data_IF_043787424790
#
_entry.id   IF_043787424790
#
_cell.length_a   1.000
_cell.length_b   1.000
_cell.length_c   1.000
_cell.angle_alpha   90.00
_cell.angle_beta   90.00
_cell.angle_gamma   90.00
#
_symmetry.space_group_name_H-M   'P 1'
#
loop_
_entity.id
_entity.type
_entity.pdbx_description
1 polymer ?
#
# COMPACT_ATOMS: atom_id res chain seq x y z
N UNK A 1 65.17 2.86 18.68
CA UNK A 1 65.81 4.02 18.23
C UNK A 1 64.69 5.60 17.81
N UNK A 2 64.50 6.00 19.04
CA UNK A 2 63.75 7.65 18.60
C UNK A 2 62.13 7.68 18.55
N UNK A 3 61.63 7.92 19.42
CA UNK A 3 60.18 8.62 20.32
C UNK A 3 59.85 9.77 19.43
N UNK A 4 58.51 10.07 19.18
CA UNK A 4 58.10 11.46 18.81
C UNK A 4 56.83 11.07 19.53
N UNK A 5 56.55 12.81 20.10
CA UNK A 5 55.90 12.47 21.07
C UNK A 5 54.57 13.80 20.85
N UNK A 6 53.34 13.08 21.36
CA UNK A 6 52.51 14.08 21.01
C UNK A 6 52.22 15.62 21.61
N UNK A 7 51.97 16.29 21.01
CA UNK A 7 51.65 17.45 21.41
C UNK A 7 50.08 17.84 21.00
N UNK A 8 49.66 18.34 22.18
CA UNK A 8 48.24 18.98 22.73
C UNK A 8 48.46 20.32 22.50
N UNK A 9 47.61 21.42 21.52
CA UNK A 9 47.34 22.90 21.50
C UNK A 9 46.13 22.79 22.32
N UNK A 10 46.22 23.33 23.16
CA UNK A 10 44.86 23.98 23.97
C UNK A 10 45.11 25.59 23.41
N UNK A 11 44.16 25.94 22.67
CA UNK A 11 43.67 27.64 22.09
C UNK A 11 43.08 27.61 23.25
N UNK A 12 43.31 28.89 23.97
CA UNK A 12 42.16 29.71 24.71
C UNK A 12 42.48 31.02 24.22
N UNK A 13 41.01 31.06 24.09
CA UNK A 13 40.66 32.47 23.55
C UNK A 13 40.19 33.19 24.83
N UNK A 14 40.93 34.66 25.18
CA UNK A 14 40.54 35.39 25.87
C UNK A 14 39.22 36.53 25.75
N UNK A 15 38.30 36.19 26.99
CA UNK A 15 37.03 36.87 26.25
C UNK A 15 37.19 38.23 27.06
N UNK A 16 37.17 39.14 26.38
CA UNK A 16 37.05 40.77 26.40
C UNK A 16 35.97 41.13 27.61
N UNK A 17 35.74 41.62 28.72
CA UNK A 17 34.66 42.02 29.16
C UNK A 17 34.37 43.55 28.92
N UNK A 18 33.50 43.58 28.26
CA UNK A 18 33.03 45.29 27.85
C UNK A 18 31.73 45.22 29.07
N UNK A 19 32.14 45.93 30.18
CA UNK A 19 30.78 46.24 30.92
C UNK A 19 30.12 47.20 30.78
N UNK A 20 28.82 47.01 29.92
CA UNK A 20 27.65 47.69 30.14
C UNK A 20 26.74 47.28 30.94
N UNK A 21 26.63 47.70 32.41
CA UNK A 21 25.46 47.69 33.06
C UNK A 21 23.93 47.93 32.54
N UNK A 22 23.44 47.33 31.89
CA UNK A 22 21.70 47.33 31.51
C UNK A 22 21.07 46.02 31.90
N UNK A 23 20.66 46.22 33.28
CA UNK A 23 19.34 44.76 33.48
C UNK A 23 18.50 44.87 32.20
N UNK A 24 19.26 43.78 31.48
CA UNK A 24 18.09 42.77 30.67
C UNK A 24 18.15 41.67 31.72
N UNK A 25 16.73 41.84 32.54
CA UNK A 25 16.56 40.13 32.06
C UNK A 25 15.95 39.52 31.12
N UNK A 26 16.65 38.55 31.18
CA UNK A 26 16.75 37.34 30.29
C UNK A 26 15.22 36.68 30.38
N UNK A 27 14.12 37.45 29.47
CA UNK A 27 13.01 36.58 29.71
C UNK A 27 13.25 35.39 29.16
N UNK A 28 13.60 34.43 29.78
CA UNK A 28 13.11 32.86 29.72
C UNK A 28 11.60 32.79 28.88
N UNK A 29 11.68 32.15 27.88
CA UNK A 29 10.47 31.71 27.05
C UNK A 29 9.78 31.16 28.51
N UNK A 30 7.86 31.82 28.63
CA UNK A 30 7.80 31.58 29.27
C UNK A 30 7.27 30.03 28.98
N UNK A 31 7.51 29.04 29.14
CA UNK A 31 6.95 27.79 28.49
C UNK A 31 5.52 27.77 29.31
N UNK A 32 4.89 27.21 28.43
CA UNK A 32 3.06 27.38 28.86
C UNK A 32 3.28 26.46 30.04
N UNK A 33 2.63 26.62 31.37
CA UNK A 33 3.24 25.74 32.37
C UNK A 33 2.07 24.84 32.45
N UNK A 34 2.87 23.50 32.11
CA UNK A 34 2.12 22.56 32.12
C UNK A 34 2.17 21.48 30.68
N UNK A 35 2.82 22.19 29.36
CA UNK A 35 3.83 21.05 28.56
C UNK A 35 4.70 20.35 28.61
N UNK A 36 4.66 18.77 27.96
CA UNK A 36 4.90 18.09 28.36
C UNK A 36 5.95 17.43 26.95
N UNK A 37 6.80 17.11 26.74
CA UNK A 37 7.28 16.34 25.30
C UNK A 37 7.04 14.69 24.77
N UNK A 38 6.00 14.44 24.01
CA UNK A 38 6.31 13.49 23.77
C UNK A 38 6.86 12.84 22.65
N UNK A 39 7.61 11.77 22.17
CA UNK A 39 8.81 11.86 21.43
C UNK A 39 7.57 10.16 20.82
N UNK A 40 8.09 10.33 19.55
CA UNK A 40 7.20 9.39 18.82
C UNK A 40 8.38 8.70 17.77
N UNK A 41 7.41 7.29 17.54
CA UNK A 41 8.56 6.70 16.25
C UNK A 41 7.30 6.01 14.98
N UNK A 42 7.51 5.96 13.73
CA UNK A 42 7.06 4.78 13.35
C UNK A 42 7.53 3.23 13.18
N UNK A 43 6.39 2.39 12.80
CA UNK A 43 6.87 1.23 12.36
C UNK A 43 5.50 0.56 10.99
N UNK A 44 6.06 -0.54 10.99
CA UNK A 44 5.61 -1.19 9.90
C UNK A 44 5.88 -0.69 8.01
N UNK A 45 6.73 0.14 8.07
CA UNK A 45 7.36 1.07 6.78
C UNK A 45 8.21 -0.25 6.36
N UNK A 46 8.85 -0.90 6.94
CA UNK A 46 10.12 -1.80 6.66
C UNK A 46 9.60 -3.24 6.99
N UNK A 47 8.30 -3.40 7.22
CA UNK A 47 8.17 -4.74 7.69
C UNK A 47 8.22 -6.26 6.81
N UNK A 48 9.05 -5.57 5.25
CA UNK A 48 8.98 -6.35 4.17
C UNK A 48 10.27 -7.39 5.03
N UNK A 49 11.15 -7.40 5.87
CA UNK A 49 12.95 -7.48 5.64
C UNK A 49 12.72 -8.90 6.11
N UNK A 50 12.02 -9.38 6.80
CA UNK A 50 12.32 -10.52 7.16
C UNK A 50 12.20 -11.94 6.84
N UNK A 51 11.02 -12.16 6.09
CA UNK A 51 10.34 -13.46 6.22
C UNK A 51 10.09 -14.52 4.85
N UNK A 52 10.39 -13.32 3.70
CA UNK A 52 10.51 -13.89 2.28
C UNK A 52 11.47 -13.31 1.66
N UNK A 53 12.17 -14.80 0.31
CA UNK A 53 12.81 -14.10 -0.33
C UNK A 53 11.80 -13.35 -1.70
N UNK A 54 11.17 -12.76 -1.38
CA UNK A 54 10.14 -11.71 -2.32
C UNK A 54 10.37 -10.51 -2.33
N UNK A 55 11.65 -9.97 -3.57
CA UNK A 55 11.65 -8.80 -4.21
C UNK A 55 10.17 -7.74 -3.83
N UNK A 56 10.57 -6.63 -2.60
CA UNK A 56 9.42 -5.85 -2.39
C UNK A 56 10.19 -5.20 -4.32
N UNK A 57 9.01 -4.17 -4.77
CA UNK A 57 9.16 -3.02 -5.58
C UNK A 57 9.76 -2.26 -4.58
N UNK A 58 10.84 -1.21 -4.86
CA UNK A 58 11.71 -0.35 -3.94
C UNK A 58 10.26 0.60 -3.89
N UNK A 59 9.52 0.63 -4.47
CA UNK A 59 8.22 2.07 -3.87
C UNK A 59 7.73 1.54 -2.77
N UNK A 60 7.66 0.54 -2.49
CA UNK A 60 6.95 0.01 -1.17
C UNK A 60 7.29 0.52 -0.05
N UNK A 61 8.34 0.87 0.12
CA UNK A 61 8.78 1.42 1.34
C UNK A 61 9.38 2.75 1.54
N UNK A 62 9.23 3.58 0.38
CA UNK A 62 9.81 5.11 0.23
C UNK A 62 8.93 5.55 1.09
N UNK A 63 9.53 6.79 2.52
CA UNK A 63 8.87 7.62 2.64
C UNK A 63 8.91 9.50 2.12
N UNK A 64 8.04 9.72 1.51
CA UNK A 64 8.22 11.10 1.00
C UNK A 64 7.97 12.21 1.90
N UNK A 65 6.27 11.86 2.46
CA UNK A 65 6.45 13.33 3.85
C UNK A 65 5.46 12.01 4.97
N UNK A 66 5.72 12.57 6.17
CA UNK A 66 4.86 12.24 7.73
C UNK A 66 4.17 13.09 8.19
N UNK A 67 3.00 13.25 8.19
CA UNK A 67 2.19 14.01 9.13
C UNK A 67 1.44 13.47 10.34
N UNK A 68 1.92 14.39 11.49
CA UNK A 68 1.60 13.88 12.90
C UNK A 68 0.27 14.49 13.28
N UNK A 69 -1.07 14.05 13.71
CA UNK A 69 -2.23 14.77 14.28
C UNK A 69 -2.09 14.13 15.84
N UNK A 70 -2.22 15.04 16.89
CA UNK A 70 -2.50 14.61 17.54
C UNK A 70 -3.63 14.85 18.55
N UNK A 71 -4.81 14.42 18.49
CA UNK A 71 -5.96 14.21 19.01
C UNK A 71 -6.33 14.67 20.40
N UNK A 72 -7.47 15.20 21.04
CA UNK A 72 -7.61 15.54 22.30
C UNK A 72 -9.02 14.54 22.71
N UNK A 73 -9.29 14.32 24.21
CA UNK A 73 -10.42 13.53 24.40
C UNK A 73 -11.99 13.75 23.48
N UNK A 74 -11.76 15.30 22.88
CA UNK A 74 -13.03 15.58 22.54
C UNK A 74 -12.85 14.98 20.92
N UNK A 75 -11.79 14.37 20.43
CA UNK A 75 -11.84 14.31 18.77
C UNK A 75 -10.90 15.31 18.17
N UNK A 76 -10.80 16.33 18.67
CA UNK A 76 -10.07 17.61 18.10
C UNK A 76 -8.50 17.50 18.10
N UNK A 77 -8.38 18.11 17.07
CA UNK A 77 -6.73 18.46 17.02
C UNK A 77 -6.44 19.46 17.95
N UNK A 78 -4.78 18.54 18.32
CA UNK A 78 -4.52 19.44 19.86
C UNK A 78 -3.06 19.86 19.08
N UNK A 79 -2.69 19.10 18.26
CA UNK A 79 -1.36 19.26 17.52
C UNK A 79 -1.08 18.96 15.82
N UNK A 80 -0.78 19.64 15.07
CA UNK A 80 -0.79 18.87 13.65
C UNK A 80 0.87 19.01 13.55
N UNK A 81 1.65 18.01 13.05
CA UNK A 81 2.96 18.51 12.78
C UNK A 81 3.50 17.86 11.63
N UNK A 82 3.93 18.96 10.36
CA UNK A 82 4.51 17.84 9.26
C UNK A 82 5.95 17.87 9.40
N UNK A 83 6.42 16.56 9.23
CA UNK A 83 7.51 15.87 10.04
C UNK A 83 7.85 15.56 8.67
N UNK A 84 7.99 16.27 7.58
CA UNK A 84 9.04 15.80 6.25
C UNK A 84 8.62 14.43 5.85
N UNK A 85 10.39 14.01 6.04
CA UNK A 85 10.60 12.72 5.62
C UNK A 85 11.08 11.51 6.83
N UNK A 86 10.87 12.37 7.95
CA UNK A 86 11.53 11.81 9.39
C UNK A 86 10.21 10.87 10.07
N UNK A 87 10.79 9.22 10.20
CA UNK A 87 9.65 8.71 10.94
C UNK A 87 10.07 8.44 12.42
N UNK A 88 10.84 10.01 13.19
CA UNK A 88 10.36 10.12 14.71
C UNK A 88 10.45 11.24 14.60
N UNK A 89 10.02 11.85 15.75
CA UNK A 89 9.90 13.16 16.00
C UNK A 89 9.51 13.30 17.34
N UNK A 90 9.33 14.67 17.93
CA UNK A 90 8.61 15.07 19.60
C UNK A 90 7.75 16.10 18.94
N UNK A 91 6.45 16.07 19.68
CA UNK A 91 5.10 17.05 19.95
C UNK A 91 5.27 17.77 21.31
N UNK A 92 5.63 19.06 21.64
CA UNK A 92 5.14 19.60 22.77
C UNK A 92 3.74 20.26 23.18
N UNK A 93 2.89 19.44 24.15
CA UNK A 93 1.97 19.06 23.76
C UNK A 93 1.38 18.93 25.98
N UNK A 94 0.40 19.78 26.14
CA UNK A 94 0.00 19.90 27.63
C UNK A 94 -0.26 18.39 28.13
N UNK A 95 -0.01 18.35 29.39
CA UNK A 95 -0.60 16.52 30.14
C UNK A 95 -2.12 16.41 29.59
N UNK A 96 -2.10 15.15 29.38
CA UNK A 96 -3.47 14.46 28.89
C UNK A 96 -3.67 13.29 28.37
N UNK A 97 -4.85 12.78 28.00
CA UNK A 97 -4.60 11.48 27.06
C UNK A 97 -5.15 11.91 25.96
N UNK A 98 -4.64 11.65 24.72
CA UNK A 98 -4.56 11.76 23.50
C UNK A 98 -4.58 10.53 22.26
N UNK A 99 -4.97 10.68 21.35
CA UNK A 99 -5.20 9.81 20.01
C UNK A 99 -4.21 10.15 19.03
N UNK A 100 -2.96 9.40 18.75
CA UNK A 100 -2.07 10.07 17.74
C UNK A 100 -1.70 8.92 16.61
N UNK A 101 -2.12 10.08 15.59
CA UNK A 101 -2.37 9.44 14.21
C UNK A 101 -1.18 9.96 13.13
N UNK A 102 -0.88 8.84 12.42
CA UNK A 102 0.65 9.32 11.38
C UNK A 102 0.05 8.92 10.18
N UNK A 103 -0.13 9.47 9.25
CA UNK A 103 -0.26 9.76 7.74
C UNK A 103 1.26 9.66 6.88
N UNK A 104 1.27 8.67 6.78
CA UNK A 104 2.54 8.95 5.38
C UNK A 104 2.20 8.85 4.04
N UNK A 105 3.00 9.52 2.90
CA UNK A 105 2.75 9.48 2.01
C UNK A 105 1.33 9.98 1.26
N UNK A 106 0.62 10.93 2.31
CA UNK A 106 -1.05 10.75 2.08
C UNK A 106 -0.89 12.40 1.65
N UNK A 107 -2.69 12.85 0.89
CA UNK A 107 -2.85 14.19 1.45
C UNK A 107 -2.18 15.17 2.29
N UNK A 108 -2.20 16.48 2.12
CA UNK A 108 -1.71 17.32 3.01
C UNK A 108 -3.27 17.48 3.70
N UNK A 109 -3.09 16.92 5.43
CA UNK A 109 -4.12 17.12 6.07
C UNK A 109 -3.90 18.41 7.60
N UNK A 110 -3.38 19.48 7.36
CA UNK A 110 -2.83 20.61 7.77
C UNK A 110 -4.27 21.15 8.40
N UNK A 111 -5.33 21.54 6.90
CA UNK A 111 -6.20 21.88 7.32
C UNK A 111 -8.03 21.07 8.35
N UNK A 112 -7.43 19.51 8.42
CA UNK A 112 -8.21 18.84 9.23
C UNK A 112 -8.27 19.44 11.16
N UNK A 113 -9.44 19.42 11.38
CA UNK A 113 -9.93 19.99 13.05
C UNK A 113 -10.29 18.90 13.54
N UNK A 114 -11.02 17.93 13.01
CA UNK A 114 -11.63 16.67 13.95
C UNK A 114 -10.80 15.21 13.37
N UNK A 115 -10.65 13.87 14.27
CA UNK A 115 -10.67 12.46 13.71
C UNK A 115 -11.54 12.47 12.74
N UNK A 116 -12.87 12.71 12.33
CA UNK A 116 -13.99 12.62 11.96
C UNK A 116 -13.43 12.60 10.18
N UNK A 117 -12.74 14.05 10.47
CA UNK A 117 -12.82 14.99 9.41
C UNK A 117 -11.09 14.08 8.58
N UNK A 118 -10.30 14.00 9.26
CA UNK A 118 -9.15 12.98 9.03
C UNK A 118 -9.68 11.31 8.26
N UNK A 119 -10.53 11.43 8.73
CA UNK A 119 -11.02 9.79 8.57
C UNK A 119 -11.29 9.56 7.14
N UNK A 120 -12.39 10.74 6.98
CA UNK A 120 -13.02 11.52 5.45
C UNK A 120 -12.05 11.93 4.29
N UNK A 121 -11.25 11.93 4.65
CA UNK A 121 -10.10 12.26 3.72
C UNK A 121 -10.12 11.49 2.66
N UNK A 122 -10.35 11.56 1.37
CA UNK A 122 -10.31 10.89 0.32
C UNK A 122 -8.51 10.59 -0.19
N UNK A 123 -8.39 9.69 -0.83
CA UNK A 123 -7.32 8.89 -1.00
C UNK A 123 -7.30 8.48 -2.33
N UNK A 124 -7.91 9.15 -3.75
CA UNK A 124 -7.69 8.17 -5.20
C UNK A 124 -6.41 7.81 -5.50
N UNK A 125 -6.80 6.40 -5.88
CA UNK A 125 -5.87 5.28 -5.88
C UNK A 125 -4.70 6.33 -7.54
N UNK A 126 -5.37 6.56 -8.17
CA UNK A 126 -4.34 7.43 -9.05
C UNK A 126 -3.62 8.18 -8.89
N UNK A 127 -3.70 8.86 -7.43
CA UNK A 127 -3.23 10.64 -7.35
C UNK A 127 -2.18 9.86 -6.23
N UNK A 128 -2.25 9.23 -5.42
CA UNK A 128 -1.45 8.84 -4.08
C UNK A 128 -1.10 7.70 -3.92
N UNK A 129 -1.06 7.03 -5.32
CA UNK A 129 -0.61 5.33 -5.05
C UNK A 129 0.39 4.65 -6.74
N UNK A 130 0.35 6.49 -6.98
CA UNK A 130 0.77 5.80 -8.63
C UNK A 130 2.29 5.43 -8.62
N UNK A 131 2.63 4.91 -10.05
CA UNK A 131 4.09 4.77 -9.95
C UNK A 131 4.87 5.87 -9.47
N UNK A 132 4.88 7.25 -9.82
CA UNK A 132 5.27 8.35 -9.68
C UNK A 132 5.39 8.34 -7.86
N UNK A 133 4.85 8.68 -6.87
CA UNK A 133 4.23 8.46 -5.71
C UNK A 133 4.17 7.38 -4.94
N UNK A 134 4.67 7.35 -3.39
CA UNK A 134 4.75 6.34 -2.51
C UNK A 134 3.75 5.92 -2.10
N UNK A 135 3.65 4.91 -1.72
CA UNK A 135 2.26 4.33 -0.83
C UNK A 135 1.69 4.97 0.04
N UNK A 136 0.30 5.31 0.04
CA UNK A 136 -0.25 6.01 1.15
C UNK A 136 -0.17 4.88 2.49
N UNK A 137 0.46 5.45 3.55
CA UNK A 137 -0.22 4.27 4.73
C UNK A 137 -0.31 5.54 6.00
N UNK A 138 -1.38 4.66 7.00
CA UNK A 138 -2.13 5.17 7.91
C UNK A 138 -1.86 4.18 8.96
N UNK A 139 -1.48 4.94 10.09
CA UNK A 139 -2.06 4.30 11.83
C UNK A 139 -2.40 5.05 12.65
N UNK A 140 -2.80 4.45 13.80
CA UNK A 140 -3.15 5.26 14.86
C UNK A 140 -2.73 4.60 16.47
N UNK A 141 -2.54 5.54 17.75
CA UNK A 141 -2.52 4.62 18.76
C UNK A 141 -3.37 5.50 19.38
N UNK A 142 -4.41 5.14 19.89
CA UNK A 142 -5.04 5.41 21.25
C UNK A 142 -4.74 5.60 22.71
N UNK A 143 -5.45 6.21 23.58
CA UNK A 143 -4.94 6.23 24.48
C UNK A 143 -3.53 6.49 25.24
N UNK A 144 -2.90 7.80 24.29
CA UNK A 144 -1.62 7.84 24.43
C UNK A 144 -1.57 9.20 25.77
N UNK A 145 -0.95 8.56 26.87
CA UNK A 145 -0.74 9.24 28.00
C UNK A 145 0.53 10.44 27.97
N UNK A 146 0.00 11.39 27.89
CA UNK A 146 1.07 12.47 28.43
C UNK A 146 1.01 12.94 29.33
N UNK A 147 2.12 12.56 30.15
CA UNK A 147 2.92 13.03 31.77
C UNK A 147 3.33 13.92 32.15
N UNK A 148 3.22 14.82 33.25
CA UNK A 148 4.30 16.04 33.38
C UNK A 148 5.46 15.19 34.14
N UNK A 149 6.40 15.76 33.47
CA UNK A 149 7.77 15.46 33.96
C UNK A 149 8.41 13.84 33.87
N UNK A 150 7.54 13.40 32.79
CA UNK A 150 8.30 12.41 32.52
C UNK A 150 9.04 12.07 30.72
N UNK A 151 9.53 11.37 30.48
CA UNK A 151 9.62 10.58 29.33
C UNK A 151 8.27 10.07 28.46
N UNK A 152 7.73 10.84 27.62
CA UNK A 152 6.84 10.20 27.12
C UNK A 152 7.21 9.77 25.58
N UNK A 153 7.00 8.24 25.58
CA UNK A 153 7.32 8.19 23.93
C UNK A 153 6.43 7.01 23.52
N UNK A 154 5.84 7.06 22.18
CA UNK A 154 4.84 6.33 21.48
C UNK A 154 5.44 5.85 20.15
N UNK A 155 5.14 4.57 19.68
CA UNK A 155 5.32 4.24 18.30
C UNK A 155 4.40 3.97 18.08
N UNK A 156 4.09 4.37 16.71
CA UNK A 156 2.43 4.16 16.51
C UNK A 156 3.02 3.08 14.87
N UNK A 157 2.31 1.98 14.65
CA UNK A 157 2.25 1.21 13.65
C UNK A 157 1.80 1.63 11.84
N UNK A 158 2.10 2.06 11.11
CA UNK A 158 1.67 2.13 9.69
C UNK A 158 1.26 0.94 9.04
N UNK A 159 0.26 1.16 8.13
CA UNK A 159 -0.27 0.21 7.39
C UNK A 159 -0.52 0.83 6.06
N UNK A 160 -0.36 -0.27 4.96
CA UNK A 160 -0.13 0.76 3.77
C UNK A 160 -1.67 0.91 3.05
N UNK A 161 -2.91 1.77 2.62
CA UNK A 161 -3.77 1.35 2.54
C UNK A 161 -4.14 0.89 1.18
N UNK A 162 -3.08 0.61 0.30
CA UNK A 162 -3.68 -0.61 -1.05
C UNK A 162 -3.08 -2.28 -0.61
N UNK A 163 -4.23 -2.72 -0.97
CA UNK A 163 -3.62 -4.62 -1.39
C UNK A 163 -2.80 -4.70 -2.60
N UNK A 164 -1.82 -5.98 -2.10
CA UNK A 164 -1.18 -6.21 -3.56
C UNK A 164 -1.31 -7.52 -4.06
N UNK A 165 -1.44 -7.64 -5.27
CA UNK A 165 -1.70 -8.99 -5.92
C UNK A 165 -0.31 -9.06 -6.73
N UNK A 166 0.41 -10.19 -6.72
CA UNK A 166 1.25 -10.72 -6.90
C UNK A 166 1.18 -11.87 -7.78
N UNK A 167 1.68 -12.25 -9.14
CA UNK A 167 1.44 -13.35 -10.37
C UNK A 167 3.20 -13.57 -9.64
N UNK A 168 2.85 -14.76 -8.67
CA UNK A 168 3.96 -15.50 -8.00
C UNK A 168 4.64 -16.50 -9.54
N UNK A 169 3.95 -17.19 -9.89
CA UNK A 169 4.20 -18.41 -10.77
C UNK A 169 3.20 -18.52 -12.07
N UNK A 170 3.71 -19.18 -13.17
CA UNK A 170 2.91 -19.68 -14.15
C UNK A 170 3.66 -20.80 -14.51
N UNK A 171 2.60 -22.15 -14.63
CA UNK A 171 3.10 -23.09 -14.87
C UNK A 171 2.66 -23.20 -15.83
N UNK A 172 3.23 -24.23 -17.20
CA UNK A 172 3.13 -24.78 -18.52
C UNK A 172 2.73 -26.40 -18.73
N UNK A 173 1.59 -26.52 -17.78
CA UNK A 173 0.64 -28.10 -18.11
C UNK A 173 0.06 -28.67 -19.48
N UNK A 174 0.36 -27.68 -20.43
CA UNK A 174 -0.79 -28.39 -21.39
C UNK A 174 0.23 -29.47 -22.11
N UNK A 175 -1.11 -29.91 -22.96
CA UNK A 175 -0.23 -30.84 -23.58
C UNK A 175 0.44 -30.87 -24.67
N UNK A 176 1.72 -31.58 -25.16
CA UNK A 176 2.45 -31.24 -26.22
C UNK A 176 2.22 -30.63 -27.70
N UNK A 177 1.32 -31.32 -27.86
CA UNK A 177 0.27 -30.40 -29.10
C UNK A 177 -0.04 -29.14 -29.15
N UNK A 178 -0.35 -28.43 -27.88
CA UNK A 178 -0.39 -26.80 -27.58
C UNK A 178 0.62 -26.44 -27.63
N UNK A 179 2.25 -26.90 -27.68
CA UNK A 179 3.56 -26.10 -27.59
C UNK A 179 3.70 -24.78 -26.42
N UNK A 180 3.97 -24.03 -26.78
CA UNK A 180 5.01 -23.10 -25.69
C UNK A 180 4.05 -22.00 -25.42
N UNK A 181 3.44 -21.88 -24.03
CA UNK A 181 2.74 -20.47 -23.63
C UNK A 181 3.69 -19.56 -23.48
N UNK A 182 2.97 -18.45 -24.25
CA UNK A 182 4.14 -16.92 -24.38
C UNK A 182 3.02 -16.39 -23.31
N UNK A 183 3.62 -15.80 -22.27
CA UNK A 183 2.95 -14.66 -21.60
C UNK A 183 3.13 -12.85 -22.22
N UNK A 184 1.72 -12.93 -22.07
CA UNK A 184 1.90 -11.62 -22.94
C UNK A 184 1.72 -10.26 -21.89
N UNK A 185 1.37 -10.34 -20.89
CA UNK A 185 0.48 -9.93 -20.04
C UNK A 185 -0.35 -10.41 -18.70
N UNK A 186 -0.02 -9.29 -18.09
CA UNK A 186 -1.20 -9.55 -16.81
C UNK A 186 -1.52 -8.53 -16.13
N UNK A 187 -3.03 -8.08 -15.48
CA UNK A 187 -3.56 -6.80 -15.31
C UNK A 187 -4.81 -7.09 -13.89
N UNK A 188 -5.15 -6.29 -13.18
CA UNK A 188 -6.47 -6.27 -12.66
C UNK A 188 -7.55 -6.12 -12.86
N UNK A 189 -8.80 -6.85 -12.55
CA UNK A 189 -10.55 -6.44 -13.08
C UNK A 189 -11.00 -6.16 -11.86
N UNK A 190 -12.62 -5.22 -12.50
CA UNK A 190 -12.51 -5.08 -11.25
C UNK A 190 -12.32 -4.18 -9.70
N UNK A 191 -11.54 -3.12 -9.64
CA UNK A 191 -10.31 -2.33 -8.72
C UNK A 191 -11.07 -1.33 -7.91
N UNK A 192 -10.87 -1.16 -7.44
CA UNK A 192 -11.67 -0.12 -5.88
C UNK A 192 -10.40 1.14 -6.40
N UNK A 193 -10.73 2.20 -6.99
CA UNK A 193 -10.07 3.50 -7.03
C UNK A 193 -10.30 4.16 -5.64
N UNK A 194 -10.96 4.35 -4.99
CA UNK A 194 -10.90 5.21 -4.07
C UNK A 194 -10.90 4.56 -3.17
N UNK A 195 -10.65 4.96 -1.53
CA UNK A 195 -10.53 4.79 -0.30
C UNK A 195 -10.49 6.19 0.41
N UNK A 196 -10.99 6.33 1.78
CA UNK A 196 -10.57 7.62 2.93
C UNK A 196 -9.26 6.57 3.84
N UNK A 197 -8.92 7.88 4.12
CA UNK A 197 -7.57 7.27 5.24
C UNK A 197 -8.07 6.55 6.33
N UNK A 198 -9.21 7.17 7.07
CA UNK A 198 -9.86 6.03 7.95
C UNK A 198 -10.47 4.23 7.29
N UNK A 199 -10.33 3.92 6.54
CA UNK A 199 -10.56 2.69 5.65
C UNK A 199 -11.77 2.39 5.67
N UNK A 200 -12.64 3.23 6.50
CA UNK A 200 -13.86 2.48 6.80
C UNK A 200 -14.79 2.70 5.21
N UNK A 201 -14.86 3.70 4.67
CA UNK A 201 -15.75 4.10 3.91
C UNK A 201 -15.99 2.19 2.97
N UNK A 202 -16.97 2.28 2.48
CA UNK A 202 -17.16 0.85 1.14
C UNK A 202 -16.90 1.85 -0.01
N UNK A 203 -16.18 1.49 -0.79
CA UNK A 203 -15.86 1.11 -2.10
C UNK A 203 -17.16 1.76 -3.14
N UNK A 204 -16.71 2.86 -3.41
CA UNK A 204 -17.43 3.85 -4.00
C UNK A 204 -16.66 4.08 -5.75
N UNK A 205 -16.15 3.77 -5.58
CA UNK A 205 -15.32 3.86 -7.37
C UNK A 205 -14.98 2.95 -7.73
N UNK A 206 -15.29 2.31 -8.91
CA UNK A 206 -14.53 0.94 -9.75
C UNK A 206 -13.93 1.49 -11.00
N UNK A 207 -12.92 0.63 -11.03
CA UNK A 207 -12.05 0.25 -12.01
C UNK A 207 -12.24 -0.67 -13.27
N UNK A 208 -12.11 -0.58 -14.34
CA UNK A 208 -11.47 -1.72 -15.24
C UNK A 208 -12.66 -2.87 -15.30
N UNK A 209 -13.89 -2.62 -15.35
CA UNK A 209 -14.83 -3.52 -15.56
C UNK A 209 -15.38 -3.75 -16.95
N UNK A 210 -14.66 -4.01 -17.83
CA UNK A 210 -14.50 -4.49 -19.27
C UNK A 210 -15.94 -3.86 -20.07
N UNK A 211 -15.66 -2.45 -20.03
CA UNK A 211 -16.78 -1.88 -21.35
C UNK A 211 -18.59 -2.10 -20.87
N UNK A 212 -18.49 -2.11 -19.82
CA UNK A 212 -19.92 -1.70 -18.45
C UNK A 212 -20.26 -0.21 -18.78
N UNK A 213 -21.20 -0.05 -19.96
CA UNK A 213 -20.97 1.22 -19.72
C UNK A 213 -22.60 1.57 -18.72
N UNK A 214 -23.12 0.46 -18.06
CA UNK A 214 -24.21 0.74 -17.18
C UNK A 214 -23.61 0.99 -15.48
N UNK A 215 -22.68 1.04 -15.86
CA UNK A 215 -22.07 1.10 -14.57
C UNK A 215 -21.84 2.53 -14.38
N UNK A 216 -22.57 2.97 -12.83
CA UNK A 216 -22.95 4.27 -12.45
C UNK A 216 -21.54 4.64 -11.20
N UNK A 217 -20.76 3.85 -10.90
CA UNK A 217 -19.35 3.98 -10.09
C UNK A 217 -18.23 3.41 -10.35
N UNK A 218 -18.01 3.80 -12.08
CA UNK A 218 -16.93 3.32 -12.18
C UNK A 218 -16.31 4.55 -12.54
N UNK A 219 -14.84 4.38 -12.83
CA UNK A 219 -14.19 5.96 -12.81
C UNK A 219 -13.57 5.66 -14.43
N UNK A 220 -13.47 4.34 -14.92
CA UNK A 220 -12.79 3.73 -16.06
C UNK A 220 -13.27 2.46 -16.45
N UNK A 221 -13.79 2.36 -17.82
CA UNK A 221 -14.63 1.08 -18.47
C UNK A 221 -13.27 1.21 -19.10
N UNK A 222 -13.26 -0.32 -19.24
CA UNK A 222 -11.62 -0.70 -20.53
C UNK A 222 -13.01 -1.02 -21.13
N UNK A 223 -12.70 -0.58 -22.82
CA UNK A 223 -13.22 -1.29 -24.12
C UNK A 223 -12.53 -2.45 -23.73
N UNK A 224 -12.25 -3.45 -24.83
CA UNK A 224 -12.16 -4.88 -25.28
C UNK A 224 -10.30 -4.22 -25.80
N UNK A 225 -10.29 -3.15 -26.17
CA UNK A 225 -8.71 -2.84 -26.80
C UNK A 225 -7.43 -2.28 -25.86
N UNK A 226 -7.82 -1.98 -24.58
CA UNK A 226 -7.21 -1.68 -23.54
C UNK A 226 -7.11 -2.08 -22.28
N UNK A 227 -6.28 -3.15 -21.65
CA UNK A 227 -6.23 -3.30 -20.51
C UNK A 227 -5.78 -2.71 -19.21
N UNK A 228 -5.64 -1.71 -19.61
CA UNK A 228 -5.35 -0.58 -18.54
C UNK A 228 -5.87 0.31 -17.73
N UNK A 229 -6.39 0.36 -16.70
CA UNK A 229 -6.78 1.04 -15.42
C UNK A 229 -6.19 2.19 -15.18
N UNK A 230 -6.78 3.18 -14.73
CA UNK A 230 -5.72 4.18 -13.85
C UNK A 230 -5.68 4.07 -12.80
N UNK A 231 -4.81 3.77 -12.05
CA UNK A 231 -3.22 4.18 -12.59
C UNK A 231 -2.90 2.81 -12.96
N UNK A 232 -2.43 2.85 -14.52
CA UNK A 232 -2.10 1.54 -15.19
C UNK A 232 -0.38 1.15 -15.13
N UNK A 233 -0.40 1.87 -13.90
CA UNK A 233 1.80 1.57 -13.65
C UNK A 233 1.51 -0.06 -12.26
N UNK A 234 0.13 0.60 -11.82
CA UNK A 234 0.18 -0.06 -10.59
C UNK A 234 -0.98 -1.45 -10.78
N UNK A 235 -2.07 -1.59 -11.56
CA UNK A 235 -2.96 -2.63 -12.45
C UNK A 235 -2.63 -3.21 -13.42
N UNK A 236 -1.23 -2.91 -14.17
CA UNK A 236 -1.20 -3.77 -15.03
C UNK A 236 0.40 -4.01 -15.30
N UNK A 237 1.12 -4.91 -15.85
CA UNK A 237 1.85 -5.31 -15.93
C UNK A 237 2.47 -6.07 -17.52
N UNK A 238 3.06 -5.41 -18.38
CA UNK A 238 3.53 -6.61 -19.71
C UNK A 238 4.80 -7.84 -19.33
N UNK A 239 4.93 -8.61 -19.60
CA UNK A 239 5.37 -9.56 -19.42
C UNK A 239 6.45 -10.10 -20.57
N UNK A 240 6.89 -9.04 -21.22
CA UNK A 240 7.71 -8.95 -22.51
C UNK A 240 7.98 -10.55 -23.37
N UNK A 241 6.51 -10.85 -23.63
CA UNK A 241 6.42 -12.67 -24.09
C UNK A 241 7.78 -13.55 -23.61
N UNK A 242 7.08 -13.70 -22.04
CA UNK A 242 7.78 -14.78 -21.59
C UNK A 242 7.68 -16.24 -22.44
N UNK A 243 8.30 -16.96 -22.70
CA UNK A 243 7.39 -17.98 -23.24
C UNK A 243 8.34 -18.95 -22.50
N UNK A 244 7.34 -20.16 -21.90
CA UNK A 244 7.34 -21.31 -20.87
C UNK A 244 6.98 -22.71 -21.77
N UNK A 245 7.89 -23.09 -21.97
CA UNK A 245 8.21 -24.47 -22.18
C UNK A 245 6.96 -25.28 -21.81
N UNK A 246 6.48 -26.70 -22.46
CA UNK A 246 5.36 -27.28 -21.55
C UNK A 246 6.45 -27.96 -20.51
N UNK A 247 5.70 -28.22 -19.20
CA UNK A 247 6.37 -29.10 -18.49
C UNK A 247 7.31 -27.75 -17.40
N UNK A 248 6.97 -26.72 -17.95
CA UNK A 248 8.36 -25.33 -17.25
C UNK A 248 7.50 -24.83 -16.65
N UNK A 249 8.05 -23.82 -15.74
CA UNK A 249 7.02 -22.90 -14.73
C UNK A 249 8.14 -21.51 -14.94
N UNK A 250 7.87 -20.12 -14.70
CA UNK A 250 8.24 -19.06 -14.64
C UNK A 250 7.76 -18.19 -13.79
N UNK A 251 8.46 -18.00 -12.81
CA UNK A 251 8.73 -17.54 -11.45
C UNK A 251 8.48 -15.78 -11.15
N UNK A 252 8.31 -15.12 -10.37
CA UNK A 252 8.34 -13.76 -9.96
C UNK A 252 7.87 -12.78 -11.30
N UNK A 253 6.66 -12.73 -11.61
CA UNK A 253 6.61 -12.37 -13.17
C UNK A 253 5.76 -11.05 -12.90
N UNK A 254 4.65 -10.43 -11.97
CA UNK A 254 4.64 -8.64 -11.39
C UNK A 254 4.02 -8.62 -10.34
N UNK A 255 3.82 -7.64 -10.03
CA UNK A 255 3.47 -6.82 -8.75
C UNK A 255 2.17 -6.06 -9.24
N UNK A 256 1.24 -5.95 -8.69
CA UNK A 256 -0.15 -5.22 -9.03
C UNK A 256 -0.64 -5.09 -7.97
N UNK A 257 -1.77 -3.79 -7.27
CA UNK A 257 -1.96 -2.94 -6.60
C UNK A 257 -3.24 -2.51 -6.47
N UNK A 258 -4.34 -2.22 -6.11
CA UNK A 258 -5.31 -2.13 -5.82
C UNK A 258 -5.80 -1.48 -4.50
N UNK A 259 -6.78 -0.71 -3.82
CA UNK A 259 -7.40 -0.41 -2.48
C UNK A 259 -8.48 -2.20 -1.88
N UNK A 260 -8.32 -2.09 -0.60
CA UNK A 260 -9.34 -3.69 -0.81
C UNK A 260 -10.64 -3.42 -1.49
N UNK A 261 -11.02 -4.70 -1.64
CA UNK A 261 -12.14 -5.14 -2.27
C UNK A 261 -12.42 -6.17 -1.28
N UNK A 262 -14.12 -5.55 -0.80
CA UNK A 262 -14.98 -6.42 0.49
C UNK A 262 -15.25 -7.78 -0.60
N UNK A 263 -15.40 -7.66 -1.77
CA UNK A 263 -16.47 -8.82 -2.36
C UNK A 263 -15.33 -10.08 -2.95
N UNK A 264 -15.94 -11.27 -2.73
CA UNK A 264 -15.19 -11.95 -3.07
C UNK A 264 -16.36 -13.09 -3.92
N UNK A 265 -17.38 -13.02 -4.02
CA UNK A 265 -18.06 -13.47 -5.19
C UNK A 265 -17.80 -13.00 -6.75
N UNK A 266 -17.31 -14.62 -7.49
CA UNK A 266 -17.15 -14.52 -8.79
C UNK A 266 -18.01 -14.63 -9.62
N UNK A 267 -19.49 -15.57 -8.99
CA UNK A 267 -20.59 -15.47 -9.99
C UNK A 267 -21.48 -14.22 -10.10
N UNK A 268 -21.60 -13.78 -11.36
CA UNK A 268 -22.43 -12.63 -11.92
C UNK A 268 -23.72 -14.15 -12.19
N UNK A 269 -25.20 -13.18 -11.42
CA UNK A 269 -26.40 -13.05 -12.51
C UNK A 269 -26.36 -11.87 -12.65
N UNK A 270 -25.90 -11.94 -13.94
CA UNK A 270 -26.54 -10.73 -14.97
C UNK A 270 -28.13 -10.43 -14.94
N UNK A 271 -28.27 -9.58 -14.21
CA UNK A 271 -29.86 -8.87 -14.28
C UNK A 271 -29.59 -7.54 -14.90
N UNK A 272 -28.63 -7.32 -16.03
CA UNK A 272 -28.39 -6.03 -16.85
C UNK A 272 -27.44 -5.03 -16.02
N UNK A 273 -27.52 -4.91 -14.78
CA UNK A 273 -26.85 -4.35 -14.26
C UNK A 273 -25.86 -4.52 -13.23
N UNK A 274 -24.50 -4.02 -13.27
CA UNK A 274 -23.07 -4.37 -13.27
C UNK A 274 -23.38 -4.44 -11.51
N UNK A 275 -22.90 -5.38 -10.57
CA UNK A 275 -22.89 -5.32 -9.65
C UNK A 275 -21.42 -5.63 -8.65
N UNK A 276 -20.50 -4.86 -7.73
CA UNK A 276 -19.51 -5.57 -7.19
C UNK A 276 -19.01 -6.80 -7.26
N UNK A 277 -17.99 -7.33 -7.60
CA UNK A 277 -17.65 -8.61 -7.51
C UNK A 277 -16.30 -8.58 -7.48
N UNK A 278 -15.24 -9.73 -6.55
CA UNK A 278 -14.50 -9.79 -6.60
C UNK A 278 -13.56 -9.47 -7.59
N UNK A 279 -12.49 -8.98 -6.85
CA UNK A 279 -10.91 -8.67 -7.57
C UNK A 279 -10.82 -9.50 -8.62
N UNK A 280 -10.01 -9.11 -10.17
CA UNK A 280 -9.81 -10.53 -10.70
C UNK A 280 -8.31 -10.05 -11.34
N UNK A 281 -7.16 -10.94 -10.93
CA UNK A 281 -5.76 -10.82 -12.00
C UNK A 281 -6.29 -11.97 -12.91
N UNK A 282 -6.03 -11.05 -13.95
CA UNK A 282 -6.01 -11.09 -15.83
C UNK A 282 -4.79 -12.19 -16.16
N UNK A 283 -4.76 -12.86 -16.38
CA UNK A 283 -3.15 -13.32 -17.30
C UNK A 283 -3.63 -13.16 -18.74
N UNK A 284 -3.15 -12.66 -19.60
CA UNK A 284 -3.28 -13.43 -21.39
C UNK A 284 -1.86 -13.89 -21.60
N UNK A 285 -2.28 -14.95 -22.16
CA UNK A 285 -0.82 -15.34 -23.12
C UNK A 285 -1.52 -16.33 -24.12
N UNK A 286 -0.47 -16.36 -24.88
CA UNK A 286 -0.57 -16.70 -25.95
C UNK A 286 -0.78 -18.23 -26.60
N UNK A 287 -1.10 -19.02 -27.25
CA UNK A 287 -1.15 -20.57 -27.07
C UNK A 287 -1.49 -20.89 -28.20
N UNK A 288 -0.59 -21.56 -29.36
CA UNK A 288 -0.99 -22.19 -30.31
C UNK A 288 -1.18 -20.71 -31.58
N UNK A 289 -0.55 -19.62 -31.48
CA UNK A 289 -0.66 -18.73 -32.03
C UNK A 289 -1.84 -17.72 -31.54
N UNK A 290 -2.68 -17.98 -30.81
CA UNK A 290 -3.81 -17.42 -30.38
C UNK A 290 -3.45 -16.99 -28.91
N UNK A 291 -4.38 -15.62 -28.63
CA UNK A 291 -4.36 -14.95 -27.39
C UNK A 291 -5.66 -15.56 -26.36
N UNK A 292 -5.24 -16.28 -25.01
CA UNK A 292 -5.99 -16.74 -24.39
C UNK A 292 -5.97 -15.92 -23.11
N UNK A 293 -7.32 -16.10 -22.54
CA UNK A 293 -7.27 -15.22 -20.65
C UNK A 293 -7.82 -16.08 -19.55
N UNK A 294 -7.06 -15.85 -18.89
CA UNK A 294 -6.84 -16.53 -17.93
C UNK A 294 -7.29 -16.10 -16.47
N UNK A 295 -8.60 -15.47 -16.31
CA UNK A 295 -8.64 -14.28 -14.72
C UNK A 295 -8.82 -15.32 -13.67
N UNK A 296 -8.54 -14.93 -12.70
CA UNK A 296 -7.83 -15.74 -11.04
C UNK A 296 -9.02 -14.42 -10.30
N UNK A 297 -9.93 -15.07 -9.64
CA UNK A 297 -10.55 -14.38 -8.55
C UNK A 297 -9.99 -14.45 -7.42
N UNK A 298 -9.91 -12.90 -7.05
CA UNK A 298 -8.91 -12.81 -5.49
C UNK A 298 -10.15 -13.15 -4.31
N UNK A 299 -10.04 -13.65 -3.38
CA UNK A 299 -10.95 -13.80 -2.43
C UNK A 299 -10.91 -11.68 -2.01
N UNK A 300 -11.81 -11.92 -0.91
CA UNK A 300 -12.13 -10.53 -0.40
C UNK A 300 -10.57 -10.17 0.00
N UNK A 301 -9.99 -8.87 -0.12
CA UNK A 301 -8.72 -8.27 -0.47
C UNK A 301 -9.11 -7.32 0.99
N UNK A 302 -7.80 -7.23 1.77
CA UNK A 302 -7.41 -6.55 3.17
C UNK A 302 -6.14 -5.37 2.13
N UNK A 303 -6.36 -4.54 3.00
CA UNK A 303 -5.29 -3.60 3.09
C UNK A 303 -4.22 -3.88 3.95
N UNK A 304 -2.55 -3.66 3.17
CA UNK A 304 -1.39 -4.21 4.01
C UNK A 304 -1.15 -5.61 4.00
N UNK A 305 -2.12 -6.28 2.47
CA UNK A 305 -1.93 -7.55 2.89
C UNK A 305 -1.57 -8.22 1.53
N UNK A 306 -0.91 -9.13 1.40
CA UNK A 306 -0.22 -9.96 -0.32
C UNK A 306 -0.77 -10.76 -0.60
N UNK A 307 -1.41 -11.43 -1.89
CA UNK A 307 -2.04 -12.12 -2.65
C UNK A 307 -1.60 -12.72 -3.46
N UNK A 308 -0.37 -13.91 -3.21
CA UNK A 308 0.33 -14.19 -4.31
C UNK A 308 -0.30 -15.36 -4.71
N UNK A 309 -0.17 -15.69 -6.32
CA UNK A 309 -0.77 -16.17 -7.29
C UNK A 309 -0.15 -17.09 -7.93
N UNK A 310 -0.14 -18.29 -8.09
CA UNK A 310 0.32 -19.25 -8.27
C UNK A 310 -1.09 -20.00 -10.06
N UNK A 311 -0.24 -20.41 -11.06
CA UNK A 311 -1.44 -20.79 -12.02
C UNK A 311 -0.71 -21.80 -12.65
N UNK A 312 -1.39 -22.99 -12.49
CA UNK A 312 -0.60 -23.89 -13.82
C UNK A 312 -1.63 -24.17 -14.60
N UNK A 313 -1.47 -23.85 -15.79
CA UNK A 313 -2.17 -23.57 -17.47
C UNK A 313 -2.29 -25.21 -18.00
N UNK A 314 -3.24 -25.72 -17.93
CA UNK A 314 -3.43 -27.15 -18.92
C UNK A 314 -4.29 -26.94 -20.72
N UNK A 315 -4.69 -26.40 -20.85
CA UNK A 315 -4.87 -25.87 -22.28
C UNK A 315 -5.47 -24.46 -22.27
N UNK A 316 -6.48 -24.08 -23.48
CA UNK A 316 -6.97 -22.65 -24.01
C UNK A 316 -7.83 -22.04 -22.58
N UNK A 317 -7.74 -20.78 -22.60
CA UNK A 317 -8.16 -20.32 -21.84
C UNK A 317 -9.60 -19.77 -22.32
N UNK A 318 -9.99 -18.42 -22.14
CA UNK A 318 -11.28 -18.13 -22.30
C UNK A 318 -10.93 -16.95 -23.71
N UNK A 319 -11.80 -17.17 -24.61
CA UNK A 319 -11.55 -15.89 -25.58
C UNK A 319 -12.26 -14.13 -25.80
N UNK A 320 -12.73 -14.24 -24.26
CA UNK A 320 -13.16 -12.99 -23.60
C UNK A 320 -12.74 -13.05 -22.72
N UNK A 321 -11.82 -11.64 -22.24
CA UNK A 321 -11.61 -11.10 -20.92
C UNK A 321 -12.95 -11.37 -19.77
N UNK A 322 -14.10 -10.70 -20.07
CA UNK A 322 -15.35 -10.54 -19.42
C UNK A 322 -15.85 -12.26 -19.33
N UNK A 323 -15.17 -12.94 -19.76
CA UNK A 323 -15.79 -14.43 -19.28
C UNK A 323 -15.94 -14.96 -18.16
N UNK A 324 -16.54 -15.96 -17.60
CA UNK A 324 -16.94 -16.29 -16.75
C UNK A 324 -15.60 -17.32 -15.81
N UNK A 325 -15.21 -17.03 -14.61
CA UNK A 325 -13.92 -18.13 -14.03
C UNK A 325 -14.56 -19.71 -14.48
N UNK A 326 -15.77 -19.64 -13.63
CA UNK A 326 -16.81 -20.50 -13.53
C UNK A 326 -16.46 -21.54 -15.02
N UNK A 327 -16.26 -20.73 -16.28
CA UNK A 327 -16.22 -21.59 -18.13
C UNK A 327 -14.11 -22.32 -17.71
N UNK A 328 -13.54 -21.78 -17.28
CA UNK A 328 -12.24 -22.26 -17.02
C UNK A 328 -12.02 -23.32 -16.33
N UNK A 329 -12.69 -23.83 -14.99
CA UNK A 329 -12.80 -24.67 -13.74
C UNK A 329 -13.97 -25.47 -14.50
N UNK A 330 -14.97 -25.61 -15.01
CA UNK A 330 -15.79 -26.90 -16.19
C UNK A 330 -14.86 -27.28 -16.75
N UNK A 331 -14.47 -26.51 -17.87
CA UNK A 331 -12.81 -27.12 -18.77
C UNK A 331 -11.71 -27.71 -17.87
N UNK A 332 -11.82 -27.30 -16.52
CA UNK A 332 -10.18 -28.39 -16.31
C UNK A 332 -9.19 -27.61 -17.18
N UNK A 333 -8.73 -26.14 -17.75
CA UNK A 333 -7.81 -25.77 -18.67
C UNK A 333 -7.06 -24.97 -17.13
N UNK A 334 -7.18 -24.64 -16.33
CA UNK A 334 -6.33 -23.77 -14.99
C UNK A 334 -6.91 -24.93 -14.07
N UNK A 335 -5.46 -24.46 -12.60
CA UNK A 335 -5.49 -25.03 -11.69
C UNK A 335 -4.68 -23.86 -11.11
N UNK A 336 -5.87 -23.43 -9.50
CA UNK A 336 -4.74 -22.10 -9.01
C UNK A 336 -4.97 -21.84 -7.54
N UNK A 337 -3.39 -21.26 -7.15
CA UNK A 337 -3.63 -21.84 -5.72
C UNK A 337 -3.76 -20.08 -5.63
N UNK A 338 -3.75 -19.55 -4.62
CA UNK A 338 -3.67 -18.46 -4.00
C UNK A 338 -3.54 -18.36 -2.71
N UNK A 339 -2.00 -17.92 -2.18
CA UNK A 339 -1.53 -17.95 -1.24
C UNK A 339 -1.57 -16.01 -0.39
N UNK A 340 -2.16 -16.24 0.72
CA UNK A 340 -2.11 -14.95 1.38
C UNK A 340 -1.53 -14.53 2.64
N UNK A 341 -0.56 -13.37 2.33
CA UNK A 341 0.07 -12.90 3.37
C UNK A 341 0.03 -11.58 3.65
N UNK A 342 0.09 -11.60 5.31
CA UNK A 342 0.07 -10.07 5.81
C UNK A 342 1.51 -9.23 5.51
N UNK A 343 1.40 -8.48 4.68
CA UNK A 343 2.48 -7.95 4.47
C UNK A 343 3.06 -7.12 5.32
N UNK A 344 3.02 -6.84 6.72
CA UNK A 344 3.47 -6.68 7.76
C UNK A 344 4.34 -8.04 8.88
N UNK A 345 3.57 -8.97 8.64
CA UNK A 345 4.04 -10.18 9.63
C UNK A 345 3.96 -11.25 8.79
N UNK A 346 4.07 -11.21 7.95
CA UNK A 346 4.34 -12.63 7.04
C UNK A 346 4.16 -13.80 7.22
N UNK A 347 2.89 -13.85 8.11
CA UNK A 347 2.10 -14.77 8.21
C UNK A 347 1.06 -15.33 6.64
N UNK A 348 1.03 -16.73 6.62
CA UNK A 348 0.73 -17.07 5.43
C UNK A 348 -0.66 -18.08 5.63
N UNK A 349 -1.85 -17.38 4.68
CA UNK A 349 -3.02 -18.26 4.40
C UNK A 349 -3.13 -19.47 2.92
N UNK A 350 -3.10 -19.87 3.06
CA UNK A 350 -3.05 -20.40 1.45
C UNK A 350 -4.65 -21.15 0.93
N UNK A 351 -5.56 -20.51 -0.04
CA UNK A 351 -6.62 -21.11 -0.17
C UNK A 351 -6.22 -21.62 -1.66
N UNK A 352 -6.89 -23.12 -2.00
CA UNK A 352 -7.04 -23.78 -3.18
C UNK A 352 -8.40 -23.58 -3.63
N UNK A 353 -8.45 -23.19 -5.04
CA UNK A 353 -9.82 -23.42 -5.68
C UNK A 353 -9.81 -24.63 -7.07
#
# INVERSE_FOLDING_TARGET
MKNLKMILAVAATASLTVACNKNFQTVEPIEPSGSSVLNFSLAGIDAMTKASSVTSQGKETIVSNVQILLFDSDNKVAVYLDNGTSTTGSITVKQGTYTLAALVNGPDVSGVNTYDELHSVSVPLSEYNSTSTDFVMFGKESGVEVLKNQSNSKTVTVERLVSRARLASVSNKCPVGLGVLTLKRVFLSNIVCNRNVGGDSAASLWSNNFGRSDISNSSTIIDGSSYKAEPEDLTFADLEENAIAVGSTSDQLAFLYSYPNPESDNVKTYTGVWTPTATRLVIVAELDGTDYYYPVALPATKANYSYDVSVSIYGKGLSDPQGDISDLADKGTANVQVSIKDWISGNEYNVEY
#
